data_IF_289135191311
#
_entry.id   IF_289135191311
#
_cell.length_a   1.000
_cell.length_b   1.000
_cell.length_c   1.000
_cell.angle_alpha   90.00
_cell.angle_beta   90.00
_cell.angle_gamma   90.00
#
_symmetry.space_group_name_H-M   'P 1'
#
loop_
_entity.id
_entity.type
_entity.pdbx_description
1 polymer ?
#
# COMPACT_ATOMS: atom_id res chain seq x y z
N UNK A 1 -4.15 -20.74 1.53
CA UNK A 1 -3.42 -20.29 2.79
C UNK A 1 -4.24 -19.17 3.54
N UNK A 2 -4.85 -19.47 4.49
CA UNK A 2 -5.52 -18.12 5.20
C UNK A 2 -4.30 -17.17 5.62
N UNK A 3 -4.30 -15.85 5.79
CA UNK A 3 -3.51 -15.45 6.69
C UNK A 3 -3.19 -15.25 7.86
N UNK A 4 -4.61 -16.19 8.68
CA UNK A 4 -4.94 -15.93 9.65
C UNK A 4 -3.80 -16.93 10.76
N UNK A 5 -3.44 -18.13 10.18
CA UNK A 5 -2.43 -18.73 10.43
C UNK A 5 -1.31 -18.06 11.15
N UNK A 6 -0.88 -17.10 10.39
CA UNK A 6 0.44 -16.65 10.97
C UNK A 6 0.49 -15.68 11.39
N UNK A 7 0.67 -15.14 12.97
CA UNK A 7 0.80 -13.82 13.19
C UNK A 7 1.63 -12.94 12.58
N UNK A 8 0.67 -11.62 12.64
CA UNK A 8 1.40 -10.58 11.71
C UNK A 8 2.66 -9.91 13.20
N UNK A 9 3.72 -9.73 12.40
CA UNK A 9 4.65 -9.02 13.07
C UNK A 9 4.04 -7.43 13.61
N UNK A 10 4.69 -7.09 14.63
CA UNK A 10 4.34 -5.80 15.06
C UNK A 10 5.28 -4.81 14.24
N UNK A 11 6.20 -5.03 14.10
CA UNK A 11 7.43 -4.27 12.90
C UNK A 11 8.04 -5.04 12.26
N UNK A 12 8.39 -4.39 11.09
CA UNK A 12 8.94 -5.13 9.76
C UNK A 12 9.89 -4.12 9.24
N UNK A 13 11.23 -4.07 10.12
CA UNK A 13 12.13 -3.07 9.63
C UNK A 13 12.74 -3.18 7.97
N UNK A 14 12.33 -2.11 7.39
CA UNK A 14 13.13 -1.96 6.18
C UNK A 14 14.35 -1.69 6.09
N UNK A 15 15.02 -0.45 6.62
CA UNK A 15 16.53 0.13 6.51
C UNK A 15 16.17 1.00 7.81
N UNK A 16 17.75 1.92 8.46
CA UNK A 16 18.06 2.59 9.23
C UNK A 16 16.91 3.77 9.77
N UNK A 17 16.17 3.75 9.02
CA UNK A 17 15.03 5.14 8.37
C UNK A 17 14.12 4.93 8.28
N UNK A 18 13.37 3.51 7.80
CA UNK A 18 12.03 3.02 7.51
C UNK A 18 11.62 1.75 7.55
N UNK A 19 10.47 1.49 8.16
CA UNK A 19 9.45 0.50 8.73
C UNK A 19 8.10 0.47 8.88
N UNK A 20 7.36 -0.69 8.80
CA UNK A 20 6.15 -1.16 8.70
C UNK A 20 5.98 -1.29 10.09
N UNK A 21 5.10 -0.67 10.67
CA UNK A 21 4.29 -1.16 11.88
C UNK A 21 2.99 -1.49 11.99
N UNK A 22 2.47 -2.83 12.62
CA UNK A 22 1.19 -2.86 12.63
C UNK A 22 0.33 -2.25 12.62
N UNK A 23 -0.82 -1.57 12.06
CA UNK A 23 -1.92 -1.36 12.10
C UNK A 23 -2.66 -1.58 13.70
N UNK A 24 -2.57 -0.44 14.53
CA UNK A 24 -3.18 -0.32 15.84
C UNK A 24 -4.68 -0.15 16.15
N UNK A 25 -5.37 0.38 15.05
CA UNK A 25 -6.50 0.96 15.28
C UNK A 25 -7.44 2.41 14.45
N UNK A 26 -5.67 2.68 14.78
CA UNK A 26 -5.87 4.62 14.61
C UNK A 26 -6.44 4.75 13.01
N UNK A 27 -7.17 4.70 12.44
CA UNK A 27 -7.43 5.03 11.19
C UNK A 27 -7.45 6.43 11.38
N UNK A 28 -8.08 7.60 11.94
CA UNK A 28 -7.83 8.93 11.93
C UNK A 28 -6.30 9.36 11.18
N UNK A 29 -5.50 8.70 11.45
CA UNK A 29 -3.99 9.15 11.03
C UNK A 29 -4.37 9.12 9.75
N UNK A 30 -5.13 7.99 8.93
CA UNK A 30 -4.83 7.93 7.21
C UNK A 30 -5.91 9.15 6.53
N UNK A 31 -6.82 9.97 7.53
CA UNK A 31 -7.40 11.39 6.57
C UNK A 31 -6.74 12.16 5.99
N UNK A 32 -5.82 12.40 6.74
CA UNK A 32 -4.89 13.76 6.03
C UNK A 32 -4.29 13.24 4.94
N UNK A 33 -4.18 11.73 4.54
CA UNK A 33 -3.38 11.25 3.71
C UNK A 33 -4.18 11.22 2.42
N UNK A 34 -5.35 10.17 2.97
CA UNK A 34 -6.86 9.98 1.59
C UNK A 34 -7.75 11.33 1.25
N UNK A 35 -7.60 12.50 1.90
CA UNK A 35 -7.81 14.17 1.64
C UNK A 35 -6.82 14.22 0.46
N UNK A 36 -5.36 14.19 0.34
CA UNK A 36 -4.84 14.77 -0.76
C UNK A 36 -5.27 14.55 -1.83
N UNK A 37 -5.15 15.07 -2.85
CA UNK A 37 -5.46 14.98 -4.22
C UNK A 37 -4.97 13.31 -5.10
N UNK A 38 -3.40 13.50 -5.00
CA UNK A 38 -2.58 12.61 -5.70
C UNK A 38 -3.05 11.39 -4.76
N UNK A 39 -3.42 11.33 -3.60
CA UNK A 39 -3.70 9.84 -3.11
C UNK A 39 -5.44 9.60 -3.34
N UNK A 40 -6.10 10.47 -3.45
CA UNK A 40 -7.55 9.72 -3.57
C UNK A 40 -7.45 9.56 -5.08
N UNK A 41 -6.50 10.18 -6.19
CA UNK A 41 -7.45 10.19 -7.27
C UNK A 41 -6.31 8.79 -8.03
N UNK A 42 -5.08 8.65 -7.26
CA UNK A 42 -4.30 7.48 -7.92
C UNK A 42 -4.85 5.93 -7.22
N UNK A 43 -4.74 6.26 -5.86
CA UNK A 43 -5.31 5.37 -5.31
C UNK A 43 -6.77 4.59 -5.38
N UNK A 44 -7.55 5.69 -5.64
CA UNK A 44 -9.34 5.35 -4.84
C UNK A 44 -9.89 5.66 -6.51
N UNK A 45 -9.02 6.50 -7.65
CA UNK A 45 -9.68 6.78 -8.96
C UNK A 45 -10.52 7.79 -8.79
N UNK A 46 -10.57 8.74 -7.43
CA UNK A 46 -11.98 10.00 -7.08
C UNK A 46 -11.44 11.34 -7.59
N UNK A 47 -12.21 11.51 -8.74
CA UNK A 47 -12.33 12.76 -9.31
C UNK A 47 -12.93 14.27 -8.97
N UNK A 48 -14.45 13.61 -8.08
CA UNK A 48 -15.12 14.16 -7.90
C UNK A 48 -15.19 14.71 -6.51
N UNK A 49 -15.70 16.20 -6.20
CA UNK A 49 -15.20 16.57 -4.78
C UNK A 49 -16.00 15.88 -3.96
N UNK A 50 -17.14 15.92 -3.84
CA UNK A 50 -18.14 15.38 -3.17
C UNK A 50 -18.13 13.70 -2.68
N UNK A 51 -16.94 12.96 -3.56
CA UNK A 51 -16.37 11.59 -2.64
C UNK A 51 -15.38 11.76 -2.22
N UNK A 52 -14.22 12.92 -1.87
CA UNK A 52 -13.44 13.00 -0.98
C UNK A 52 -13.83 11.90 -0.05
N UNK A 53 -12.76 11.28 0.14
CA UNK A 53 -12.67 10.44 1.59
C UNK A 53 -13.03 11.04 2.98
N UNK A 54 -13.89 10.91 3.72
CA UNK A 54 -13.80 11.16 4.71
C UNK A 54 -13.26 10.46 6.38
N UNK A 55 -13.60 10.55 7.70
CA UNK A 55 -13.46 9.56 8.23
C UNK A 55 -14.08 8.39 8.32
N UNK A 56 -15.46 8.23 7.81
CA UNK A 56 -15.79 7.47 7.67
C UNK A 56 -15.43 6.09 6.64
N UNK A 57 -14.92 6.55 5.82
CA UNK A 57 -14.62 6.19 4.68
C UNK A 57 -13.29 5.57 5.17
N UNK A 58 -12.25 5.52 5.79
CA UNK A 58 -10.67 5.11 6.14
C UNK A 58 -11.19 4.86 7.11
N UNK A 59 -12.04 4.65 7.92
CA UNK A 59 -12.25 3.34 8.87
C UNK A 59 -13.27 2.11 8.76
N UNK A 60 -14.06 2.81 7.47
CA UNK A 60 -14.43 1.26 6.86
C UNK A 60 -13.12 0.66 5.69
N UNK A 61 -11.99 1.10 5.38
CA UNK A 61 -11.21 0.72 4.77
C UNK A 61 -10.34 0.09 5.64
N UNK A 62 -9.58 0.46 6.73
CA UNK A 62 -8.71 0.15 7.76
C UNK A 62 -9.37 -1.70 7.80
N UNK A 63 -10.54 -1.10 8.62
CA UNK A 63 -11.27 -2.52 8.91
C UNK A 63 -11.37 -3.77 8.72
N UNK A 64 -11.60 -3.56 6.62
CA UNK A 64 -11.60 -4.07 5.93
C UNK A 64 -10.30 -4.93 5.68
N UNK A 65 -9.32 -4.05 5.37
CA UNK A 65 -7.95 -4.15 5.01
C UNK A 65 -6.94 -5.07 6.24
N UNK A 66 -7.61 -4.56 7.23
CA UNK A 66 -6.87 -5.22 8.32
C UNK A 66 -7.78 -7.19 8.35
N UNK A 67 -8.57 -6.73 8.11
CA UNK A 67 -9.52 -8.22 8.34
C UNK A 67 -8.91 -9.32 6.60
N UNK A 68 -8.70 -8.57 5.89
CA UNK A 68 -8.28 -9.27 4.35
C UNK A 68 -6.81 -9.16 4.40
N UNK A 69 -5.97 -8.88 4.90
CA UNK A 69 -4.55 -8.77 4.74
C UNK A 69 -4.18 -8.12 6.49
N UNK A 70 -2.60 -8.48 6.00
CA UNK A 70 -2.25 -7.71 7.62
C UNK A 70 -1.75 -6.02 6.96
N UNK A 71 -2.67 -5.48 7.88
CA UNK A 71 -2.16 -4.26 7.09
C UNK A 71 -1.51 -3.50 8.50
N UNK A 72 -0.53 -2.30 7.83
CA UNK A 72 0.91 -1.46 8.32
C UNK A 72 0.61 -0.43 8.11
N UNK A 73 1.07 0.89 8.73
CA UNK A 73 1.72 2.15 8.76
C UNK A 73 2.91 1.97 8.41
N UNK A 74 3.43 2.83 7.38
CA UNK A 74 4.80 3.21 6.79
C UNK A 74 4.88 4.18 7.47
N UNK A 75 6.48 3.93 8.26
CA UNK A 75 7.17 5.06 9.16
C UNK A 75 8.41 5.76 8.58
N UNK A 76 8.83 6.16 8.82
CA UNK A 76 9.90 7.19 8.24
C UNK A 76 10.23 7.47 9.51
N UNK A 77 12.02 7.68 9.72
CA UNK A 77 12.33 8.17 10.97
C UNK A 77 12.52 9.96 10.64
N UNK A 78 12.42 10.98 11.51
CA UNK A 78 12.73 11.97 11.54
C UNK A 78 13.19 12.17 12.66
N UNK A 79 14.68 13.28 12.89
CA UNK A 79 14.94 13.67 14.03
C UNK A 79 15.06 12.50 15.25
N UNK A 80 15.05 11.06 15.09
CA UNK A 80 15.29 10.04 15.54
C UNK A 80 13.82 9.34 15.87
N UNK A 81 12.22 10.40 15.61
CA UNK A 81 11.15 9.96 15.98
C UNK A 81 10.70 8.92 14.29
N UNK A 82 10.23 8.05 14.51
CA UNK A 82 8.84 7.26 13.59
C UNK A 82 7.57 8.13 13.45
N UNK A 83 7.90 8.51 12.32
CA UNK A 83 6.12 8.99 12.06
C UNK A 83 5.67 8.58 10.43
N UNK A 84 4.26 8.34 10.92
CA UNK A 84 3.84 7.72 9.71
C UNK A 84 3.14 8.41 8.69
N UNK A 85 3.98 8.23 7.56
CA UNK A 85 3.95 8.66 5.84
C UNK A 85 3.10 8.00 5.27
N UNK A 86 2.72 6.47 5.34
CA UNK A 86 1.88 5.88 4.48
C UNK A 86 1.15 4.88 4.96
N UNK A 87 0.49 4.00 4.56
CA UNK A 87 -0.22 2.44 4.43
C UNK A 87 0.24 1.79 3.20
N UNK A 88 -0.08 0.23 3.66
CA UNK A 88 0.67 -0.89 2.82
C UNK A 88 -0.21 -1.88 3.55
N UNK A 89 -0.63 -2.66 2.87
CA UNK A 89 -1.60 -3.74 3.40
C UNK A 89 -0.39 -5.38 1.66
N UNK A 90 -0.01 -6.24 3.50
CA UNK A 90 -0.04 -7.48 2.70
C UNK A 90 -1.03 -8.77 2.65
N UNK A 91 -1.21 -8.50 1.41
CA UNK A 91 -1.94 -9.34 0.94
C UNK A 91 -1.70 -9.83 -0.88
N UNK A 92 -2.17 -11.56 -1.40
CA UNK A 92 -1.97 -11.41 -2.28
C UNK A 92 -2.52 -11.19 -3.93
N UNK A 93 -3.57 -10.99 -3.45
CA UNK A 93 -4.53 -10.08 -4.75
C UNK A 93 -4.81 -8.48 -4.42
N UNK A 94 -4.29 -7.66 -5.08
CA UNK A 94 -4.17 -6.38 -5.22
C UNK A 94 -3.42 -5.75 -3.99
N UNK A 95 -2.22 -6.10 -4.11
CA UNK A 95 -1.90 -5.34 -2.10
C UNK A 95 -1.82 -4.08 -2.46
N UNK A 96 -2.82 -3.20 -1.84
CA UNK A 96 -2.94 -1.55 -1.83
C UNK A 96 -1.92 -1.21 -1.08
N UNK A 97 -0.91 0.12 -1.81
CA UNK A 97 0.04 0.94 -1.11
C UNK A 97 0.02 2.33 -1.10
N UNK A 98 0.02 3.17 -0.01
CA UNK A 98 -0.20 4.69 -0.29
C UNK A 98 1.10 5.67 0.33
N UNK A 99 1.41 6.53 -0.59
CA UNK A 99 2.66 7.12 0.23
C UNK A 99 1.78 8.34 0.50
N UNK A 100 1.17 9.31 1.89
CA UNK A 100 0.63 10.01 2.29
C UNK A 100 0.88 11.39 1.99
N UNK A 101 2.13 11.55 2.41
CA UNK A 101 2.77 13.01 2.48
C UNK A 101 3.76 12.71 0.95
N UNK A 102 3.60 14.40 0.33
CA UNK A 102 4.03 14.75 -0.92
C UNK A 102 5.34 14.71 -0.97
N UNK A 103 6.35 14.86 0.42
CA UNK A 103 7.60 15.03 0.90
C UNK A 103 8.87 13.89 0.21
N UNK A 104 7.50 12.63 0.45
CA UNK A 104 8.04 11.68 0.55
C UNK A 104 7.82 10.09 -0.92
N UNK A 105 7.24 11.53 -1.48
CA UNK A 105 7.00 10.66 -2.71
C UNK A 105 8.09 10.68 -3.90
N UNK A 106 8.31 9.88 -4.69
CA UNK A 106 10.00 10.11 -6.21
C UNK A 106 10.84 9.71 -5.24
N UNK A 107 10.92 8.92 -4.14
CA UNK A 107 12.29 8.76 -3.26
C UNK A 107 12.53 7.63 -3.40
N UNK A 108 11.83 7.00 -3.87
CA UNK A 108 12.00 4.93 -3.94
C UNK A 108 11.51 4.16 -3.00
N UNK A 109 11.21 5.00 -1.72
CA UNK A 109 10.76 4.36 -0.68
C UNK A 109 9.36 3.43 -1.07
N UNK A 110 8.34 3.38 -2.15
CA UNK A 110 7.10 2.65 -2.73
C UNK A 110 7.65 1.21 -2.90
N UNK A 111 9.00 1.54 -3.48
CA UNK A 111 9.48 -0.16 -4.48
C UNK A 111 10.31 -0.76 -2.89
N UNK A 112 10.97 0.39 -2.15
CA UNK A 112 11.31 -0.29 -0.78
C UNK A 112 10.58 -1.52 0.17
N UNK A 113 9.15 -0.61 -0.11
CA UNK A 113 7.96 -1.13 0.84
C UNK A 113 7.55 -2.38 0.01
N UNK A 114 7.29 -2.22 -0.92
CA UNK A 114 6.76 -2.99 -2.16
C UNK A 114 7.86 -4.95 -1.88
N UNK A 115 9.12 -4.67 -2.48
CA UNK A 115 10.00 -5.40 -1.82
C UNK A 115 9.50 -6.09 -0.67
N UNK A 116 9.58 -5.78 0.59
CA UNK A 116 8.75 -5.80 1.77
C UNK A 116 7.80 -7.06 1.95
N UNK A 117 6.69 -6.34 1.29
CA UNK A 117 5.58 -6.77 1.14
C UNK A 117 5.82 -8.57 0.05
N UNK A 118 6.46 -8.03 -0.82
CA UNK A 118 6.73 -9.54 -1.76
C UNK A 118 7.42 -10.57 -0.52
N UNK A 119 8.78 -10.44 -0.11
CA UNK A 119 9.22 -10.77 0.95
C UNK A 119 8.50 -11.50 1.96
N UNK A 120 7.48 -10.60 3.06
CA UNK A 120 6.62 -11.39 3.89
C UNK A 120 5.49 -12.58 2.87
N UNK A 121 5.26 -12.15 1.29
CA UNK A 121 4.15 -12.64 1.27
C UNK A 121 4.61 -14.37 1.17
N UNK A 122 6.34 -14.29 0.67
CA UNK A 122 6.78 -15.56 -0.04
C UNK A 122 6.96 -15.99 1.62
N UNK A 123 7.12 -15.06 2.78
CA UNK A 123 7.33 -16.18 4.21
C UNK A 123 6.29 -16.84 4.94
N UNK A 124 5.29 -16.32 4.61
CA UNK A 124 3.36 -16.73 4.12
C UNK A 124 3.21 -17.79 3.45
N UNK A 125 4.35 -18.25 2.16
CA UNK A 125 3.90 -19.52 1.46
C UNK A 125 3.34 -19.07 0.33
N UNK A 126 2.77 -17.92 -0.06
CA UNK A 126 1.93 -17.47 -1.57
C UNK A 126 3.79 -17.55 -2.40
N UNK A 127 2.79 -18.16 -3.46
CA UNK A 127 3.40 -18.42 -4.86
C UNK A 127 3.00 -17.10 -5.67
N UNK A 128 2.28 -16.27 -5.78
CA UNK A 128 1.89 -15.05 -6.91
C UNK A 128 1.03 -14.62 -5.99
N UNK A 129 1.53 -12.89 -7.26
CA UNK A 129 0.69 -11.67 -6.92
C UNK A 129 -0.33 -11.76 -7.86
N UNK A 130 -1.27 -11.01 -7.86
CA UNK A 130 -2.19 -11.34 -8.36
C UNK A 130 -3.24 -10.00 -8.78
N UNK A 131 -3.87 -9.66 -9.66
CA UNK A 131 -5.07 -8.43 -9.57
C UNK A 131 -4.58 -7.11 -9.47
N UNK A 132 -3.15 -6.83 -9.44
CA UNK A 132 -2.70 -5.64 -8.91
C UNK A 132 -3.13 -4.79 -10.08
N UNK A 133 -4.29 -3.83 -9.64
CA UNK A 133 -4.58 -3.11 -10.60
C UNK A 133 -4.20 -1.42 -10.44
N UNK A 134 -3.73 -1.14 -11.37
CA UNK A 134 -2.95 0.27 -11.46
C UNK A 134 -4.00 1.27 -12.73
N UNK A 135 -4.43 2.43 -11.96
CA UNK A 135 -5.13 3.36 -13.32
C UNK A 135 -4.09 4.21 -14.11
N UNK A 136 -4.63 4.17 -15.59
CA UNK A 136 -3.38 4.45 -16.57
C UNK A 136 -2.89 5.87 -16.62
N UNK A 137 -3.43 6.53 -15.30
CA UNK A 137 -2.74 7.72 -15.28
C UNK A 137 -1.68 8.15 -13.86
N UNK A 138 -1.81 7.13 -13.56
CA UNK A 138 -0.88 6.21 -12.48
C UNK A 138 0.73 6.26 -12.41
N UNK A 139 0.95 6.87 -13.45
CA UNK A 139 2.76 6.59 -14.20
C UNK A 139 3.82 6.14 -13.44
N UNK A 140 3.44 6.72 -11.71
CA UNK A 140 4.55 6.49 -10.83
C UNK A 140 4.18 5.10 -9.98
N UNK A 141 2.98 4.51 -10.26
CA UNK A 141 3.02 3.35 -9.71
C UNK A 141 2.95 1.96 -10.45
N UNK A 142 2.85 2.45 -12.07
CA UNK A 142 3.36 1.45 -13.56
C UNK A 142 4.57 0.83 -13.10
N UNK A 143 5.64 2.36 -12.92
CA UNK A 143 6.71 2.51 -12.92
C UNK A 143 7.15 1.10 -11.95
N UNK A 144 7.10 1.35 -10.55
CA UNK A 144 6.96 0.62 -9.32
C UNK A 144 6.73 -0.96 -9.33
N UNK A 145 5.34 -1.25 -10.59
CA UNK A 145 5.26 -2.34 -10.41
C UNK A 145 6.39 -2.97 -11.65
N UNK A 146 6.11 -2.41 -12.75
CA UNK A 146 7.42 -2.88 -13.83
C UNK A 146 9.15 -2.74 -13.04
N UNK A 147 9.35 -1.84 -12.40
CA UNK A 147 10.49 -2.25 -11.53
C UNK A 147 10.61 -3.19 -10.86
N UNK A 148 9.31 -3.63 -10.41
CA UNK A 148 9.27 -4.82 -9.45
C UNK A 148 9.43 -6.42 -9.82
N UNK A 149 9.42 -6.49 -11.29
CA UNK A 149 9.19 -7.47 -11.95
C UNK A 149 8.05 -7.82 -12.01
N UNK A 150 6.74 -7.42 -12.04
CA UNK A 150 5.68 -7.06 -12.30
C UNK A 150 5.41 -7.40 -13.93
N UNK A 151 4.40 -8.02 -14.42
CA UNK A 151 3.81 -7.92 -15.43
C UNK A 151 2.36 -7.76 -16.32
N UNK A 152 2.10 -7.09 -17.10
CA UNK A 152 0.84 -6.68 -17.63
C UNK A 152 -0.11 -8.21 -18.22
N UNK A 153 -1.24 -8.35 -17.58
CA UNK A 153 -1.77 -9.73 -17.48
C UNK A 153 -3.13 -8.84 -18.78
N UNK A 154 -3.31 -7.76 -18.68
CA UNK A 154 -4.35 -7.18 -18.86
C UNK A 154 -4.85 -5.60 -18.98
N UNK A 155 -5.74 -4.68 -19.53
CA UNK A 155 -5.45 -3.53 -19.45
C UNK A 155 -6.74 -3.48 -20.38
N UNK A 156 -7.38 -1.91 -19.97
CA UNK A 156 -8.33 -1.32 -20.75
C UNK A 156 -8.29 0.08 -20.62
N UNK A 157 -9.43 1.12 -21.38
CA UNK A 157 -9.46 2.72 -21.10
C UNK A 157 -8.78 3.29 -19.77
N UNK A 158 -9.10 2.49 -18.45
CA UNK A 158 -9.24 3.06 -17.30
C UNK A 158 -7.92 2.52 -16.55
N UNK A 159 -7.77 1.39 -16.50
CA UNK A 159 -6.68 0.65 -15.71
C UNK A 159 -5.89 -0.67 -16.65
N UNK A 160 -4.96 -0.56 -15.82
CA UNK A 160 -3.94 -2.18 -16.30
C UNK A 160 -3.96 -2.95 -14.87
N UNK A 161 -4.25 -4.31 -15.05
CA UNK A 161 -3.76 -5.47 -14.51
C UNK A 161 -2.63 -5.99 -14.55
N UNK A 162 -1.89 -5.80 -13.14
CA UNK A 162 -0.19 -6.50 -13.20
C UNK A 162 -0.70 -8.04 -12.20
N UNK A 163 0.45 -8.79 -12.60
CA UNK A 163 0.93 -10.15 -11.88
C UNK A 163 2.27 -10.37 -11.83
N UNK A 164 3.08 -11.08 -10.49
CA UNK A 164 4.16 -11.57 -10.48
C UNK A 164 4.37 -12.86 -10.03
N UNK A 165 4.97 -13.40 -9.99
CA UNK A 165 5.41 -14.42 -9.21
C UNK A 165 6.09 -14.22 -8.40
N UNK A 166 6.51 -15.31 -7.63
CA UNK A 166 6.72 -15.24 -5.92
C UNK A 166 8.09 -15.77 -5.91
#
# INVERSE_FOLDING_TARGET
>A
MALKEFEQPEIIDINDSLRLRKYDGHYELFLPGYQNPVVYQNSEGIFDASRIPDLNYVKAMCAYLAKVGELYYIEAKENGIYIPIGDVTVKDENPPIAIWADAYRGKGIGKLVMQAVIHRLKELGFTKVTGSTVYQWNTASQRLHEGLGFYRVSEDEKEITYEREL
#
